data_IF_035556471326
#
_entry.id   IF_035556471326
#
_cell.length_a   1.000
_cell.length_b   1.000
_cell.length_c   1.000
_cell.angle_alpha   90.00
_cell.angle_beta   90.00
_cell.angle_gamma   90.00
#
_symmetry.space_group_name_H-M   'P 1'
#
loop_
_entity.id
_entity.type
_entity.pdbx_description
1 polymer ?
#
# COMPACT_ATOMS: atom_id res chain seq x y z
N UNK A 1 9.20 9.60 -17.38
CA UNK A 1 9.73 9.35 -16.03
C UNK A 1 8.86 8.08 -15.95
N UNK A 2 10.37 6.51 -15.32
CA UNK A 2 9.96 5.65 -15.71
C UNK A 2 8.66 5.46 -13.83
N UNK A 3 7.59 3.93 -14.19
CA UNK A 3 7.43 3.94 -13.48
C UNK A 3 7.99 3.32 -11.85
N UNK A 4 9.31 2.73 -12.79
CA UNK A 4 10.21 2.15 -11.62
C UNK A 4 11.04 3.56 -10.47
N UNK A 5 10.78 4.54 -11.33
CA UNK A 5 11.34 5.40 -10.47
C UNK A 5 10.30 6.22 -10.00
N UNK A 6 9.16 6.36 -10.14
CA UNK A 6 8.21 7.15 -9.22
C UNK A 6 8.19 5.68 -8.06
N UNK A 7 7.70 4.26 -8.20
CA UNK A 7 7.25 3.97 -6.90
C UNK A 7 8.54 3.75 -6.13
N UNK A 8 9.70 3.49 -6.53
CA UNK A 8 11.16 4.02 -5.65
C UNK A 8 10.78 4.98 -5.05
N UNK A 9 10.33 6.56 -5.30
CA UNK A 9 10.39 7.59 -4.68
C UNK A 9 9.15 7.83 -3.43
N UNK A 10 7.94 6.59 -3.70
CA UNK A 10 6.71 6.77 -3.08
C UNK A 10 7.26 5.49 -1.72
N UNK A 11 8.01 4.18 -1.96
CA UNK A 11 8.72 4.08 -1.07
C UNK A 11 9.39 4.04 -0.44
N UNK A 12 10.54 5.51 -0.71
CA UNK A 12 11.34 5.97 -0.02
C UNK A 12 10.86 6.69 0.96
N UNK A 13 9.48 7.67 0.42
CA UNK A 13 8.83 8.60 1.52
C UNK A 13 8.16 7.95 2.62
N UNK A 14 7.48 6.78 2.32
CA UNK A 14 6.82 6.00 3.35
C UNK A 14 7.99 5.39 4.32
N UNK A 15 8.98 5.18 3.90
CA UNK A 15 10.44 4.63 5.15
C UNK A 15 10.96 5.67 5.39
N UNK A 16 10.91 6.90 4.94
CA UNK A 16 11.20 8.03 5.59
C UNK A 16 10.57 8.32 7.22
N UNK A 17 9.30 8.66 6.95
CA UNK A 17 8.05 8.78 7.65
C UNK A 17 8.10 7.85 8.41
N UNK A 18 8.00 6.48 8.59
CA UNK A 18 8.59 5.16 8.99
C UNK A 18 9.42 5.65 10.44
N UNK A 19 11.12 5.97 9.71
CA UNK A 19 12.09 6.16 10.05
C UNK A 19 11.66 7.23 11.30
N UNK A 20 11.44 8.61 11.25
CA UNK A 20 10.75 9.38 11.59
C UNK A 20 9.96 9.55 13.10
N UNK A 21 9.01 8.53 12.93
CA UNK A 21 8.23 8.25 13.73
C UNK A 21 7.94 6.89 14.45
N UNK A 22 9.07 5.94 14.74
CA UNK A 22 9.55 4.86 15.40
C UNK A 22 8.03 4.64 16.23
N UNK A 23 7.68 5.47 16.95
CA UNK A 23 6.25 5.12 17.82
C UNK A 23 4.91 4.37 17.49
N UNK A 24 5.14 4.48 16.10
CA UNK A 24 3.74 3.88 15.58
C UNK A 24 4.72 3.04 15.18
N UNK A 25 5.32 1.89 15.31
CA UNK A 25 5.66 0.94 15.00
C UNK A 25 4.88 -0.61 15.03
N UNK A 26 4.20 -0.57 16.28
CA UNK A 26 3.14 -1.61 16.27
C UNK A 26 2.01 -1.30 15.07
N UNK A 27 1.80 -0.19 14.55
CA UNK A 27 0.46 0.46 13.65
C UNK A 27 0.98 -0.06 12.55
N UNK A 28 2.33 -0.02 12.17
CA UNK A 28 3.22 0.03 10.87
C UNK A 28 2.96 -1.52 10.21
N UNK A 29 3.17 -2.71 11.34
CA UNK A 29 3.24 -3.91 11.58
C UNK A 29 1.95 -4.51 11.39
N UNK A 30 0.70 -3.76 11.88
CA UNK A 30 -0.56 -4.37 11.85
C UNK A 30 -1.22 -4.08 10.30
N UNK A 31 -0.97 -2.73 9.86
CA UNK A 31 -1.27 -2.51 8.53
C UNK A 31 0.12 -2.11 7.90
N UNK A 32 0.46 -3.31 7.37
CA UNK A 32 1.61 -3.40 6.23
C UNK A 32 1.60 -2.43 5.10
N UNK A 33 1.93 -1.79 4.54
CA UNK A 33 1.77 -1.23 3.55
C UNK A 33 2.89 -1.79 2.06
N UNK A 34 3.99 -2.44 2.48
CA UNK A 34 4.50 -3.36 1.50
C UNK A 34 4.46 -4.69 1.36
N UNK A 35 2.55 -5.19 1.86
CA UNK A 35 2.73 -6.47 1.28
C UNK A 35 2.41 -6.55 0.16
N UNK A 36 2.41 -8.06 -0.61
CA UNK A 36 3.24 -7.84 -1.78
C UNK A 36 1.73 -7.98 -2.83
N UNK A 37 0.90 -8.40 -2.39
CA UNK A 37 -0.75 -8.03 -2.55
C UNK A 37 -1.64 -6.93 -1.90
N UNK A 38 -2.73 -6.49 -2.75
CA UNK A 38 -3.78 -5.65 -1.65
C UNK A 38 -5.21 -6.03 -2.70
N UNK A 39 -6.46 -5.69 -2.19
CA UNK A 39 -7.47 -5.56 -2.90
C UNK A 39 -8.00 -5.12 -3.15
N UNK A 40 -8.37 -5.32 -4.55
CA UNK A 40 -8.65 -4.70 -6.05
C UNK A 40 -9.82 -3.55 -5.67
N UNK A 41 -9.94 -2.50 -4.96
CA UNK A 41 -10.97 -1.55 -4.91
C UNK A 41 -11.61 -1.35 -6.88
N UNK A 42 -12.89 -2.49 -7.45
CA UNK A 42 -13.39 -1.88 -8.54
C UNK A 42 -14.44 -0.81 -8.82
N UNK A 43 -13.70 0.00 -8.70
CA UNK A 43 -14.53 1.39 -8.62
C UNK A 43 -15.71 1.71 -9.63
N UNK A 44 -15.46 1.54 -10.79
CA UNK A 44 -16.92 1.57 -11.80
C UNK A 44 -17.61 0.36 -11.67
N UNK A 45 -17.26 -0.88 -10.81
CA UNK A 45 -18.39 -1.53 -10.63
C UNK A 45 -19.03 -0.85 -9.58
N UNK A 46 -18.49 -0.36 -8.58
CA UNK A 46 -19.33 0.34 -7.80
C UNK A 46 -20.15 1.53 -8.37
N UNK A 47 -19.91 1.88 -9.19
CA UNK A 47 -20.58 2.78 -9.97
C UNK A 47 -21.58 2.10 -10.69
N UNK A 48 -21.59 1.35 -11.11
CA UNK A 48 -22.79 0.87 -12.36
C UNK A 48 -23.81 -0.06 -11.41
N UNK A 49 -22.91 -0.30 -9.83
CA UNK A 49 -24.07 -1.12 -9.23
C UNK A 49 -25.16 0.18 -8.50
N UNK A 50 -24.68 1.41 -8.19
CA UNK A 50 -25.03 2.20 -7.91
C UNK A 50 -25.25 3.70 -8.47
N UNK A 51 -25.70 4.14 -9.22
CA UNK A 51 -25.32 5.40 -9.85
C UNK A 51 -25.38 6.78 -9.53
N UNK A 52 -26.69 6.76 -8.35
CA UNK A 52 -27.24 7.80 -7.38
C UNK A 52 -25.93 7.95 -6.08
N UNK A 53 -25.60 7.23 -5.59
CA UNK A 53 -24.99 7.13 -4.26
C UNK A 53 -24.26 5.87 -4.39
N UNK A 54 -22.64 6.68 -5.24
CA UNK A 54 -21.65 5.88 -5.16
C UNK A 54 -21.20 5.09 -3.95
N UNK A 55 -21.30 5.57 -2.96
CA UNK A 55 -20.83 5.40 -1.40
C UNK A 55 -21.69 5.74 -0.54
N UNK A 56 -22.06 4.75 0.22
CA UNK A 56 -22.93 4.92 1.77
C UNK A 56 -22.06 5.80 2.76
N UNK A 57 -22.52 6.76 3.21
CA UNK A 57 -22.07 7.80 3.77
C UNK A 57 -21.99 7.08 5.29
N UNK A 58 -22.65 6.31 5.48
CA UNK A 58 -23.04 5.49 6.81
C UNK A 58 -21.99 4.47 6.80
N UNK A 59 -21.41 4.09 5.76
CA UNK A 59 -20.31 2.92 6.05
C UNK A 59 -20.50 2.78 5.00
N UNK A 60 -18.49 3.11 4.31
CA UNK A 60 -18.11 3.70 3.18
C UNK A 60 -17.18 2.19 2.88
N UNK A 61 -16.74 1.89 3.99
CA UNK A 61 -16.29 0.26 3.63
C UNK A 61 -16.82 -0.70 3.11
N UNK A 62 -18.29 -1.45 3.74
CA UNK A 62 -19.15 -2.24 3.41
C UNK A 62 -19.70 -1.94 1.90
N UNK A 63 -19.49 -0.49 1.61
CA UNK A 63 -20.14 -0.60 -0.20
C UNK A 63 -18.94 -0.84 -0.84
N UNK A 64 -17.89 -0.99 -0.74
CA UNK A 64 -16.61 -1.00 -1.43
C UNK A 64 -16.86 -2.54 -2.06
N UNK A 65 -16.47 -2.64 -3.76
CA UNK A 65 -17.00 -3.80 -4.47
C UNK A 65 -14.95 -4.13 -4.38
N UNK A 66 -15.02 -5.22 -3.33
CA UNK A 66 -13.11 -5.95 -3.93
C UNK A 66 -13.62 -6.77 -4.80
N UNK A 67 -12.48 -7.02 -5.98
CA UNK A 67 -12.90 -8.06 -6.85
C UNK A 67 -11.20 -8.32 -7.30
N UNK A 68 -10.94 -9.58 -6.38
CA UNK A 68 -9.31 -10.02 -6.89
C UNK A 68 -8.33 -9.02 -6.22
N UNK A 69 -6.73 -8.98 -6.39
CA UNK A 69 -5.88 -8.85 -5.71
C UNK A 69 -4.85 -8.14 -6.86
N UNK A 70 -4.64 -6.52 -6.34
CA UNK A 70 -3.29 -6.08 -7.64
C UNK A 70 -2.06 -6.72 -6.68
N UNK A 71 -0.95 -6.58 -7.63
CA UNK A 71 0.69 -6.52 -6.79
C UNK A 71 0.86 -5.62 -6.34
N UNK A 72 1.58 -4.95 -5.44
CA UNK A 72 1.96 -3.85 -4.75
C UNK A 72 3.31 -3.79 -5.38
N UNK A 73 3.28 -2.27 -6.31
CA UNK A 73 4.46 -1.86 -7.14
C UNK A 73 5.85 -1.33 -5.69
N UNK A 74 4.97 -1.10 -4.47
CA UNK A 74 6.14 -0.91 -3.53
C UNK A 74 6.64 -1.79 -2.22
N UNK A 75 5.75 -2.90 -3.03
CA UNK A 75 6.67 -4.45 -1.61
C UNK A 75 7.79 -4.43 -1.77
N UNK A 76 8.39 -4.50 -3.16
CA UNK A 76 9.89 -4.98 -3.57
C UNK A 76 10.73 -3.99 -2.83
N UNK A 77 10.35 -2.51 -2.52
CA UNK A 77 11.10 -1.75 -2.21
C UNK A 77 11.68 -1.68 -0.49
N UNK A 78 10.77 -2.93 0.23
CA UNK A 78 11.14 -2.70 1.76
C UNK A 78 12.30 -2.91 1.87
N UNK A 79 12.86 -2.22 2.66
CA UNK A 79 14.07 -2.88 3.57
C UNK A 79 13.96 -4.47 4.25
N UNK A 80 14.06 -5.35 3.58
CA UNK A 80 14.56 -6.80 3.77
C UNK A 80 15.99 -6.21 3.97
N UNK A 81 15.93 -6.16 5.67
CA UNK A 81 17.32 -5.51 6.21
C UNK A 81 18.72 -6.75 5.42
N UNK A 82 19.36 -5.61 4.99
CA UNK A 82 20.47 -5.61 4.08
C UNK A 82 21.25 -6.05 5.47
N UNK A 83 21.32 -7.04 6.54
CA UNK A 83 21.72 -8.70 7.00
C UNK A 83 22.50 -9.19 5.93
N UNK A 84 23.49 -8.87 4.84
CA UNK A 84 24.39 -9.78 4.91
C UNK A 84 25.87 -8.68 4.36
N UNK A 85 26.52 -8.87 4.22
CA UNK A 85 28.37 -7.88 3.98
C UNK A 85 28.13 -6.74 3.06
N UNK A 86 28.18 -5.35 3.77
CA UNK A 86 29.19 -4.70 3.48
C UNK A 86 30.09 -4.62 4.69
N UNK A 87 30.09 -5.27 5.68
CA UNK A 87 31.26 -5.31 6.36
C UNK A 87 32.57 -6.29 6.58
N UNK A 88 32.62 -7.07 5.52
CA UNK A 88 33.67 -7.97 5.25
C UNK A 88 33.91 -8.55 3.99
N UNK A 89 34.39 -7.50 2.65
CA UNK A 89 35.20 -7.92 1.78
C UNK A 89 35.94 -6.85 1.06
#
# INVERSE_FOLDING_TARGET
YSENKFWKLVAQSILEYQEYYPEYASKYEKYDLFNDYFDRCCLNKLQLSNTKQMLNLTDPINSLKLSGVLQNPIAKYVKKNLEIKEILQ
#
